data_IF_463080426102
#
_entry.id   IF_463080426102
#
_cell.length_a   1.000
_cell.length_b   1.000
_cell.length_c   1.000
_cell.angle_alpha   90.00
_cell.angle_beta   90.00
_cell.angle_gamma   90.00
#
_symmetry.space_group_name_H-M   'P 1'
#
loop_
_entity.id
_entity.type
_entity.pdbx_description
1 polymer ?
#
# COMPACT_ATOMS: atom_id res chain seq x y z
N UNK A 1 -1.24 17.34 9.67
CA UNK A 1 -1.04 16.00 10.01
C UNK A 1 -2.91 16.07 10.63
N UNK A 2 -3.42 15.63 9.98
CA UNK A 2 -4.49 14.93 10.42
C UNK A 2 -5.28 14.56 11.86
N UNK A 3 -6.28 14.54 12.02
CA UNK A 3 -6.29 14.44 13.82
C UNK A 3 -5.87 12.46 13.78
N UNK A 4 -6.30 12.27 15.49
CA UNK A 4 -5.34 10.83 15.46
C UNK A 4 -6.27 9.98 15.23
N UNK A 5 -7.60 9.90 15.31
CA UNK A 5 -8.72 9.21 15.06
C UNK A 5 -8.94 9.43 13.97
N UNK A 6 -8.24 10.23 12.48
CA UNK A 6 -8.71 10.18 10.99
C UNK A 6 -7.87 9.37 10.80
N UNK A 7 -6.31 9.69 11.36
CA UNK A 7 -5.04 8.79 10.81
C UNK A 7 -5.33 7.48 11.05
N UNK A 8 -5.84 6.55 12.39
CA UNK A 8 -5.81 5.70 12.64
C UNK A 8 -6.96 4.73 11.65
N UNK A 9 -8.27 5.53 11.19
CA UNK A 9 -9.34 5.27 10.65
C UNK A 9 -8.52 4.61 9.13
N UNK A 10 -7.47 5.98 8.88
CA UNK A 10 -7.14 5.79 7.55
C UNK A 10 -5.73 4.75 7.13
N UNK A 11 -5.38 4.69 8.58
CA UNK A 11 -4.21 3.48 8.38
C UNK A 11 -5.16 1.58 8.25
N UNK A 12 -5.85 1.88 9.65
CA UNK A 12 -6.66 0.79 8.92
C UNK A 12 -7.32 0.52 7.60
N UNK A 13 -8.06 1.46 7.20
CA UNK A 13 -8.70 1.10 6.03
C UNK A 13 -7.70 0.58 4.79
N UNK A 14 -6.65 1.57 4.87
CA UNK A 14 -5.23 0.95 4.11
C UNK A 14 -4.51 -0.06 4.21
N UNK A 15 -4.64 -0.45 5.25
CA UNK A 15 -4.07 -2.14 5.91
C UNK A 15 -5.15 -2.89 5.14
N UNK A 16 -6.42 -3.32 5.54
CA UNK A 16 -7.32 -3.85 4.88
C UNK A 16 -7.57 -3.88 3.59
N UNK A 17 -7.08 -2.78 2.64
CA UNK A 17 -7.66 -2.40 0.89
C UNK A 17 -5.85 -3.52 0.81
N UNK A 18 -4.62 -3.31 1.26
CA UNK A 18 -3.64 -3.97 0.80
C UNK A 18 -3.82 -5.75 1.14
N UNK A 19 -3.95 -5.66 2.12
CA UNK A 19 -4.25 -7.61 2.44
C UNK A 19 -5.26 -8.17 1.21
N UNK A 20 -6.53 -7.66 1.46
CA UNK A 20 -7.54 -7.74 0.51
C UNK A 20 -7.10 -7.76 -0.82
N UNK A 21 -5.86 -7.09 -1.49
CA UNK A 21 -5.34 -7.23 -2.76
C UNK A 21 -4.48 -7.64 -2.83
N UNK A 22 -3.50 -8.17 -2.00
CA UNK A 22 -2.86 -9.41 -1.81
C UNK A 22 -2.91 -10.47 -1.69
N UNK A 23 -4.44 -11.07 -1.68
CA UNK A 23 -5.26 -12.02 -1.71
C UNK A 23 -5.65 -12.34 -2.95
N UNK A 24 -6.50 -11.60 -3.43
CA UNK A 24 -6.83 -11.12 -4.93
C UNK A 24 -5.54 -11.51 -5.94
N UNK A 25 -4.26 -11.10 -5.49
CA UNK A 25 -3.33 -11.30 -6.58
C UNK A 25 -2.61 -12.52 -5.90
N UNK A 26 -3.11 -13.42 -5.45
CA UNK A 26 -2.94 -14.85 -5.23
C UNK A 26 -2.33 -15.24 -3.93
N UNK A 27 -2.39 -14.58 -2.51
CA UNK A 27 -2.03 -14.97 -1.64
C UNK A 27 -2.90 -15.74 -1.03
N UNK A 28 -2.49 -16.72 -0.46
CA UNK A 28 -3.44 -17.59 0.12
C UNK A 28 -4.22 -17.26 1.60
N UNK A 29 -5.34 -17.24 1.47
CA UNK A 29 -6.39 -16.90 2.69
C UNK A 29 -5.94 -17.83 4.59
N UNK A 30 -5.57 -18.60 4.16
CA UNK A 30 -5.64 -19.39 5.42
C UNK A 30 -4.49 -19.80 5.88
N UNK A 31 -3.62 -20.07 5.27
CA UNK A 31 -1.96 -21.07 5.18
C UNK A 31 -0.87 -19.72 5.52
N UNK A 32 -1.13 -19.03 5.20
CA UNK A 32 -0.10 -17.58 5.02
C UNK A 32 -0.61 -16.26 5.33
N UNK A 33 -1.71 -16.73 6.15
CA UNK A 33 -1.84 -15.20 7.16
C UNK A 33 -0.54 -14.06 7.87
N UNK A 34 0.30 -14.50 8.09
CA UNK A 34 1.58 -14.06 8.51
C UNK A 34 2.33 -12.92 7.40
N UNK A 35 2.68 -14.21 6.55
CA UNK A 35 3.84 -13.10 5.64
C UNK A 35 2.53 -12.39 4.49
N UNK A 36 0.98 -12.73 4.53
CA UNK A 36 0.22 -11.46 4.15
C UNK A 36 0.56 -10.11 4.68
N UNK A 37 0.38 -10.77 6.16
CA UNK A 37 -0.27 -9.78 7.20
C UNK A 37 1.19 -8.74 7.18
N UNK A 38 2.35 -9.09 7.08
CA UNK A 38 3.73 -8.18 6.79
C UNK A 38 4.03 -7.64 5.87
N UNK A 39 3.26 -8.17 4.73
CA UNK A 39 3.45 -7.65 3.02
C UNK A 39 2.16 -6.05 2.93
N UNK A 40 0.71 -6.45 3.82
CA UNK A 40 -0.02 -5.39 3.78
C UNK A 40 0.37 -4.29 4.68
N UNK A 41 0.95 -4.91 6.41
CA UNK A 41 1.57 -3.63 6.75
C UNK A 41 2.59 -2.79 6.75
N UNK A 42 3.79 -3.79 5.30
CA UNK A 42 4.90 -2.68 5.32
C UNK A 42 4.32 -1.70 4.14
N UNK A 43 3.55 -1.90 2.98
CA UNK A 43 2.81 -1.65 1.91
C UNK A 43 2.22 -0.29 2.85
N UNK A 44 0.89 -0.63 3.55
CA UNK A 44 0.25 0.64 4.52
C UNK A 44 1.38 1.82 5.11
N UNK A 45 2.62 0.98 5.48
CA UNK A 45 3.60 2.03 6.49
C UNK A 45 4.01 2.70 5.09
N UNK A 46 4.28 1.89 4.24
CA UNK A 46 5.34 3.13 3.22
C UNK A 46 4.04 4.43 2.34
N UNK A 47 2.72 3.98 2.63
CA UNK A 47 1.65 4.81 1.93
C UNK A 47 1.29 5.73 2.81
N UNK A 48 0.63 5.24 4.17
CA UNK A 48 -0.05 5.59 4.83
C UNK A 48 0.67 6.63 5.91
N UNK A 49 1.62 6.31 6.18
CA UNK A 49 2.78 7.52 7.08
C UNK A 49 2.77 8.94 6.33
N UNK A 50 3.15 8.82 5.29
CA UNK A 50 3.76 9.89 4.31
C UNK A 50 2.24 10.97 4.04
N UNK A 51 1.24 10.53 3.77
CA UNK A 51 -0.25 10.67 3.69
C UNK A 51 -0.51 11.49 5.23
N UNK A 52 -0.31 10.55 6.12
CA UNK A 52 -1.50 11.33 7.53
C UNK A 52 -0.17 12.51 8.04
N UNK A 53 1.17 12.47 7.92
CA UNK A 53 2.12 13.18 8.04
C UNK A 53 2.12 14.04 7.51
N UNK A 54 1.92 14.44 5.72
CA UNK A 54 1.75 15.36 4.95
C UNK A 54 0.60 16.43 4.73
N UNK A 55 -0.56 15.59 5.02
CA UNK A 55 -2.20 16.44 4.68
C UNK A 55 -2.92 16.59 5.91
N UNK A 56 -3.18 17.36 5.89
CA UNK A 56 -3.84 18.51 6.96
C UNK A 56 -5.33 18.25 7.31
N UNK A 57 -5.97 17.81 5.83
CA UNK A 57 -7.45 17.24 5.89
C UNK A 57 -7.20 15.95 5.37
N UNK A 58 -8.54 15.00 5.85
CA UNK A 58 -9.36 13.82 5.68
C UNK A 58 -9.58 14.40 3.64
N UNK A 59 -10.29 15.34 3.69
CA UNK A 59 -10.70 15.40 2.45
C UNK A 59 -9.59 15.74 1.11
N UNK A 60 -9.06 16.07 1.80
CA UNK A 60 -7.57 16.66 0.40
C UNK A 60 -7.04 15.09 0.31
N UNK A 61 -6.94 14.39 1.28
CA UNK A 61 -6.13 12.72 0.81
C UNK A 61 -7.03 12.18 -0.04
N UNK A 62 -8.52 12.41 0.10
CA UNK A 62 -9.37 11.44 -0.58
C UNK A 62 -9.67 12.51 -2.30
N UNK A 63 -9.30 13.22 -2.13
CA UNK A 63 -9.69 14.15 -2.88
C UNK A 63 -8.28 14.39 -4.22
N UNK A 64 -7.22 14.47 -3.47
CA UNK A 64 -5.87 13.46 -4.14
C UNK A 64 -6.07 11.86 -4.64
N UNK A 65 -5.98 11.46 -3.83
CA UNK A 65 -6.74 9.52 -4.21
C UNK A 65 -7.51 9.90 -5.52
N UNK A 66 -8.78 10.10 -5.38
CA UNK A 66 -10.07 10.33 -6.52
C UNK A 66 -9.00 11.30 -7.66
N UNK A 67 -8.66 12.19 -7.81
CA UNK A 67 -8.15 12.61 -8.89
C UNK A 67 -6.82 12.35 -9.61
N UNK A 68 -6.28 11.51 -8.82
CA UNK A 68 -4.91 10.60 -9.24
C UNK A 68 -5.48 9.16 -9.94
N UNK A 69 -6.42 8.56 -9.96
CA UNK A 69 -6.94 7.53 -10.11
C UNK A 69 -7.67 8.10 -11.97
N UNK A 70 -8.51 9.28 -11.88
CA UNK A 70 -8.95 10.11 -12.81
C UNK A 70 -7.68 10.34 -13.91
N UNK A 71 -6.47 10.72 -13.67
CA UNK A 71 -5.48 11.00 -14.60
C UNK A 71 -5.69 12.68 -14.09
N UNK A 72 -6.70 13.39 -13.79
CA UNK A 72 -6.78 14.95 -13.76
C UNK A 72 -6.23 15.65 -12.84
N UNK A 73 -4.93 15.27 -12.87
CA UNK A 73 -4.42 15.90 -11.16
C UNK A 73 -2.34 16.69 -11.52
N UNK A 74 -2.74 17.46 -11.19
CA UNK A 74 -1.52 18.61 -11.21
C UNK A 74 -0.76 18.52 -9.56
N UNK A 75 -0.26 17.59 -9.04
CA UNK A 75 -0.42 16.79 -7.30
C UNK A 75 0.86 18.30 -7.55
N UNK A 76 0.75 19.19 -6.21
CA UNK A 76 1.83 19.81 -5.27
C UNK A 76 2.85 19.01 -5.10
N UNK A 77 3.80 19.42 -4.92
CA UNK A 77 5.06 18.51 -4.19
C UNK A 77 5.40 18.13 -2.83
N UNK A 78 3.97 18.03 -1.92
CA UNK A 78 3.74 17.81 -0.71
C UNK A 78 2.89 16.34 -0.67
N UNK A 79 1.71 16.67 -2.23
CA UNK A 79 0.96 15.18 -2.66
C UNK A 79 1.67 14.75 -3.50
N UNK A 80 2.67 14.63 -3.93
CA UNK A 80 3.48 14.02 -4.97
C UNK A 80 3.98 12.50 -4.51
N UNK A 81 4.57 12.95 -2.62
CA UNK A 81 5.67 12.38 -2.18
C UNK A 81 4.69 11.28 -1.76
N UNK A 82 3.14 11.20 -1.28
CA UNK A 82 2.65 10.00 -0.77
C UNK A 82 2.17 9.28 -2.44
N UNK A 83 1.92 9.92 -3.27
CA UNK A 83 1.17 9.45 -4.76
C UNK A 83 2.81 8.40 -4.62
N UNK A 84 3.86 8.99 -5.34
CA UNK A 84 4.81 8.37 -5.48
C UNK A 84 5.71 7.09 -4.79
N UNK A 85 5.27 7.32 -3.69
CA UNK A 85 5.97 6.19 -2.83
C UNK A 85 4.84 5.34 -2.42
N UNK A 86 3.50 5.61 -2.44
CA UNK A 86 2.81 4.77 -2.82
C UNK A 86 2.51 3.57 -4.25
N UNK A 87 2.95 4.45 -5.45
CA UNK A 87 2.68 3.45 -6.93
C UNK A 87 4.22 3.05 -6.38
N UNK A 88 5.05 3.35 -6.11
CA UNK A 88 6.27 3.01 -6.37
C UNK A 88 6.44 1.29 -5.21
N UNK A 89 5.85 1.07 -4.21
CA UNK A 89 5.54 0.49 -3.33
C UNK A 89 5.11 -0.59 -4.01
N UNK A 90 3.77 -0.31 -4.43
CA UNK A 90 3.04 -1.28 -4.85
C UNK A 90 3.71 -1.67 -6.12
N UNK A 91 4.32 -1.13 -7.13
CA UNK A 91 5.24 -1.17 -8.38
C UNK A 91 6.38 -2.68 -7.69
N UNK A 92 6.95 -1.93 -6.44
CA UNK A 92 8.10 -2.56 -6.18
C UNK A 92 7.89 -3.92 -5.92
N UNK A 93 6.66 -4.24 -4.72
CA UNK A 93 6.32 -5.35 -4.09
C UNK A 93 5.74 -6.72 -5.08
N UNK A 94 5.06 -5.86 -6.04
CA UNK A 94 4.62 -7.18 -7.45
C UNK A 94 5.79 -7.60 -8.03
N UNK A 95 6.59 -6.44 -8.40
CA UNK A 95 7.98 -6.69 -8.78
C UNK A 95 8.92 -7.91 -8.67
N UNK A 96 8.92 -7.46 -7.51
CA UNK A 96 9.26 -8.61 -6.24
C UNK A 96 8.90 -10.00 -6.52
N UNK A 97 7.86 -10.14 -6.37
CA UNK A 97 6.84 -11.19 -6.17
C UNK A 97 6.91 -11.85 -7.90
N UNK A 98 7.38 -10.90 -9.34
CA UNK A 98 7.66 -11.50 -9.86
C UNK A 98 9.03 -11.92 -10.25
N UNK A 99 10.20 -11.91 -9.23
CA UNK A 99 11.56 -12.34 -8.88
C UNK A 99 10.67 -13.49 -8.19
N UNK A 100 10.05 -14.07 -7.57
CA UNK A 100 9.90 -15.32 -6.68
C UNK A 100 9.82 -17.02 -7.82
N UNK A 101 9.51 -16.37 -9.09
CA UNK A 101 9.77 -17.94 -9.59
C UNK A 101 11.07 -18.51 -9.29
N UNK A 102 12.02 -17.45 -9.08
CA UNK A 102 13.56 -18.12 -8.47
C UNK A 102 13.66 -18.12 -7.00
N UNK A 103 12.67 -18.23 -6.85
CA UNK A 103 12.68 -18.25 -4.96
C UNK A 103 12.88 -19.75 -4.98
N UNK A 104 13.89 -20.06 -4.30
CA UNK A 104 14.57 -21.62 -4.12
C UNK A 104 13.37 -22.30 -2.83
N UNK A 105 12.10 -22.23 -2.90
CA UNK A 105 11.34 -23.30 -2.30
C UNK A 105 10.69 -24.77 -2.63
N UNK A 106 11.39 -24.46 -3.74
CA UNK A 106 11.36 -26.25 -4.53
C UNK A 106 11.61 -27.55 -3.38
N UNK A 107 11.16 -28.50 -2.99
CA UNK A 107 10.71 -29.40 -2.13
C UNK A 107 11.84 -30.63 -2.94
N UNK A 108 11.85 -30.51 -4.11
CA UNK A 108 12.52 -31.24 -5.22
C UNK A 108 14.23 -30.65 -5.70
N UNK A 109 14.51 -29.51 -5.03
CA UNK A 109 15.99 -28.53 -5.14
C UNK A 109 17.04 -29.23 -3.69
N UNK A 110 16.42 -30.68 -3.73
CA UNK A 110 17.44 -31.94 -3.53
C UNK A 110 17.22 -33.02 -4.46
#
# INVERSE_FOLDING_TARGET
>A
MISTLAAVKYVAVTFVAFYILAIIFGAPFFSDIASTTVLAASLTSISAVPAVVLFDSEERIFEVVVSSLSCDINPTIKESVPLYTTSFAVLGAWAAASVHPLDWDRWWQV
#
